data_IF_911226735125
#
_entry.id   IF_911226735125
#
_cell.length_a   1.000
_cell.length_b   1.000
_cell.length_c   1.000
_cell.angle_alpha   90.00
_cell.angle_beta   90.00
_cell.angle_gamma   90.00
#
_symmetry.space_group_name_H-M   'P 1'
#
loop_
_entity.id
_entity.type
_entity.pdbx_description
1 polymer ?
#
# COMPACT_ATOMS: atom_id res chain seq x y z
N UNK A 1 10.14 25.29 -11.96
CA UNK A 1 11.23 26.15 -12.82
C UNK A 1 11.90 25.56 -13.75
N UNK A 2 11.81 26.03 -15.01
CA UNK A 2 12.90 24.90 -16.17
C UNK A 2 13.88 24.55 -15.57
N UNK A 3 14.26 23.15 -15.67
CA UNK A 3 15.93 23.42 -15.31
C UNK A 3 16.64 23.64 -16.50
N UNK A 4 17.25 24.71 -16.23
CA UNK A 4 18.77 25.04 -17.22
C UNK A 4 19.75 24.54 -16.55
N UNK A 5 20.00 23.31 -17.42
CA UNK A 5 21.51 22.32 -17.47
C UNK A 5 22.37 22.86 -17.32
N UNK A 6 23.20 23.86 -17.46
CA UNK A 6 24.12 24.75 -17.62
C UNK A 6 24.41 25.25 -16.32
N UNK A 7 23.32 25.71 -15.24
CA UNK A 7 23.70 26.23 -13.98
C UNK A 7 23.77 25.35 -13.20
N UNK A 8 23.41 23.97 -13.04
CA UNK A 8 23.68 22.62 -12.21
C UNK A 8 24.74 22.63 -11.63
N UNK A 9 25.15 22.32 -10.34
CA UNK A 9 26.80 22.65 -9.67
C UNK A 9 26.91 21.04 -8.96
N UNK A 10 25.64 20.30 -9.44
CA UNK A 10 25.99 18.58 -8.92
C UNK A 10 25.14 17.71 -10.05
N UNK A 11 26.31 16.17 -10.14
CA UNK A 11 25.76 15.95 -10.95
C UNK A 11 25.25 14.56 -9.85
N UNK A 12 23.96 13.94 -9.57
CA UNK A 12 23.45 12.96 -8.62
C UNK A 12 23.42 11.28 -9.74
N UNK A 13 24.57 10.64 -9.08
CA UNK A 13 24.35 9.32 -9.56
C UNK A 13 23.24 8.16 -9.09
N UNK A 14 22.26 7.91 -9.36
CA UNK A 14 21.37 6.93 -8.69
C UNK A 14 20.86 5.79 -9.42
N UNK A 15 21.35 4.56 -9.12
CA UNK A 15 21.24 3.35 -9.79
C UNK A 15 21.93 3.58 -11.63
N UNK A 16 21.25 3.78 -12.58
CA UNK A 16 21.72 4.06 -14.16
C UNK A 16 21.85 5.36 -13.86
N UNK A 17 21.10 5.78 -13.23
CA UNK A 17 20.66 7.37 -14.16
C UNK A 17 21.19 8.45 -13.47
N UNK A 18 21.68 9.54 -14.21
CA UNK A 18 22.39 10.76 -13.91
C UNK A 18 21.09 11.78 -13.87
N UNK A 19 21.48 12.51 -12.89
CA UNK A 19 20.65 13.93 -12.28
C UNK A 19 21.54 15.03 -12.16
N UNK A 20 21.10 16.31 -12.72
CA UNK A 20 21.87 17.57 -12.78
C UNK A 20 20.99 18.10 -11.91
N UNK A 21 21.41 18.80 -10.67
CA UNK A 21 20.65 19.50 -10.28
C UNK A 21 21.52 20.42 -9.20
N UNK A 22 21.17 21.65 -8.77
CA UNK A 22 22.07 23.00 -7.74
C UNK A 22 21.55 22.31 -6.10
N UNK A 23 22.86 22.49 -5.85
CA UNK A 23 23.12 22.03 -4.31
C UNK A 23 22.08 23.12 -3.33
N UNK A 24 22.22 24.36 -3.72
CA UNK A 24 21.12 25.35 -3.03
C UNK A 24 20.03 24.65 -2.99
N UNK A 25 19.39 24.02 -4.13
CA UNK A 25 17.67 23.62 -4.00
C UNK A 25 17.50 22.46 -3.43
N UNK A 26 18.53 21.75 -3.74
CA UNK A 26 18.50 20.47 -2.87
C UNK A 26 18.30 20.76 -1.44
N UNK A 27 19.49 21.25 -1.03
CA UNK A 27 20.02 21.83 0.24
C UNK A 27 18.63 22.14 1.25
N UNK A 28 17.69 23.65 0.43
CA UNK A 28 16.63 24.28 0.96
C UNK A 28 15.59 23.29 1.16
N UNK A 29 15.36 22.54 0.18
CA UNK A 29 14.44 21.54 0.39
C UNK A 29 14.72 20.33 1.19
N UNK A 30 15.68 19.79 2.06
CA UNK A 30 15.69 18.37 2.41
C UNK A 30 17.46 18.70 4.01
N UNK A 31 16.87 18.20 4.72
CA UNK A 31 17.53 17.97 6.05
C UNK A 31 19.37 17.56 5.38
N UNK A 32 18.79 16.31 4.76
CA UNK A 32 20.06 15.29 4.54
C UNK A 32 21.02 16.38 3.46
N UNK A 33 20.45 16.82 2.59
CA UNK A 33 21.44 17.63 1.73
C UNK A 33 21.95 19.18 2.11
N UNK A 34 20.99 19.41 3.29
CA UNK A 34 21.54 20.58 3.81
C UNK A 34 22.63 19.74 5.03
N UNK A 35 22.24 19.18 6.06
CA UNK A 35 24.11 18.26 6.27
C UNK A 35 24.90 18.38 5.41
N UNK A 36 25.11 17.30 3.98
CA UNK A 36 25.56 16.96 3.26
C UNK A 36 26.31 18.09 2.66
N UNK A 37 25.56 19.11 2.07
CA UNK A 37 26.46 20.73 1.42
C UNK A 37 26.90 21.73 2.79
N UNK A 38 26.39 21.53 3.88
CA UNK A 38 27.21 22.32 4.69
C UNK A 38 28.82 22.31 4.93
N UNK A 39 28.98 23.65 5.69
CA UNK A 39 30.48 23.71 5.86
C UNK A 39 31.40 22.54 7.01
N UNK A 40 32.19 21.98 6.60
CA UNK A 40 32.83 20.75 7.07
C UNK A 40 33.08 19.41 6.13
N UNK A 41 31.50 18.90 5.39
CA UNK A 41 32.02 17.92 4.66
C UNK A 41 33.17 17.77 3.31
N UNK A 42 33.55 16.77 2.89
CA UNK A 42 34.15 16.89 1.73
C UNK A 42 33.55 16.70 0.31
N UNK A 43 32.28 16.30 0.43
CA UNK A 43 31.19 16.37 -0.37
C UNK A 43 30.82 17.67 -0.85
N UNK A 44 30.72 18.73 -0.42
CA UNK A 44 30.41 20.39 -0.37
C UNK A 44 31.38 20.47 -1.89
N UNK A 45 32.72 19.63 -1.91
CA UNK A 45 33.36 20.10 -3.05
C UNK A 45 33.18 19.32 -4.30
N UNK A 46 32.83 18.11 -4.04
CA UNK A 46 32.46 16.76 -5.04
C UNK A 46 31.55 17.71 -5.54
N UNK A 47 31.64 17.82 -7.67
CA UNK A 47 31.01 17.92 -8.04
C UNK A 47 29.81 16.54 -9.10
N UNK A 48 30.20 15.37 -8.45
CA UNK A 48 29.40 14.18 -8.89
C UNK A 48 29.18 13.32 -6.71
N UNK A 49 28.07 12.85 -6.66
CA UNK A 49 27.19 12.14 -5.90
C UNK A 49 26.33 11.00 -6.29
N UNK A 50 27.03 9.93 -5.82
CA UNK A 50 26.83 8.50 -5.83
C UNK A 50 25.22 8.40 -5.24
N UNK A 51 24.28 8.15 -5.28
CA UNK A 51 23.15 7.58 -4.09
C UNK A 51 22.97 5.99 -4.23
N UNK A 52 23.47 5.09 -3.42
CA UNK A 52 23.13 3.84 -3.64
C UNK A 52 21.49 3.44 -3.44
N UNK A 53 20.91 3.80 -2.22
CA UNK A 53 20.16 3.16 -1.16
C UNK A 53 18.52 4.03 -1.50
N UNK A 54 18.57 4.40 -2.90
CA UNK A 54 17.35 4.72 -3.16
C UNK A 54 17.23 4.28 -4.99
N UNK A 55 16.04 4.09 -5.47
CA UNK A 55 16.03 4.10 -6.63
C UNK A 55 16.11 5.11 -7.62
N UNK A 56 15.79 5.39 -8.58
CA UNK A 56 16.06 6.34 -10.08
C UNK A 56 14.51 6.96 -10.02
N UNK A 57 13.74 6.17 -9.99
CA UNK A 57 12.50 6.49 -9.75
C UNK A 57 11.81 7.22 -8.81
N UNK A 58 11.89 6.29 -7.60
CA UNK A 58 12.10 7.24 -6.18
C UNK A 58 12.84 8.65 -6.00
N UNK A 59 14.26 9.06 -6.60
CA UNK A 59 14.73 9.71 -6.50
C UNK A 59 14.17 11.32 -7.70
N UNK A 60 13.37 10.71 -8.96
CA UNK A 60 13.18 11.35 -10.01
C UNK A 60 11.79 12.45 -9.41
N UNK A 61 10.97 11.43 -8.37
CA UNK A 61 9.38 12.13 -8.03
C UNK A 61 10.47 12.88 -7.01
N UNK A 62 11.47 12.71 -6.31
CA UNK A 62 12.05 13.78 -5.28
C UNK A 62 12.31 15.32 -5.89
N UNK A 63 13.43 14.83 -7.24
CA UNK A 63 13.65 15.87 -7.52
C UNK A 63 12.83 17.11 -8.30
N UNK A 64 11.89 16.28 -8.67
CA UNK A 64 10.70 16.94 -9.55
C UNK A 64 9.57 18.00 -7.98
N UNK A 65 9.32 16.84 -6.93
CA UNK A 65 8.87 18.22 -5.26
C UNK A 65 10.56 18.81 -5.63
N UNK A 66 11.27 19.15 -5.01
CA UNK A 66 12.38 19.59 -4.55
C UNK A 66 12.06 21.30 -5.66
N UNK A 67 11.96 20.85 -6.30
CA UNK A 67 11.47 22.15 -7.96
C UNK A 67 10.35 23.02 -7.87
N UNK A 68 9.03 21.85 -7.74
CA UNK A 68 8.05 22.39 -7.85
C UNK A 68 7.05 22.20 -6.97
N UNK A 69 7.34 21.79 -5.70
CA UNK A 69 6.64 21.78 -4.81
C UNK A 69 5.52 20.95 -4.96
N UNK A 70 5.22 20.16 -5.85
CA UNK A 70 4.27 19.17 -6.28
C UNK A 70 4.99 17.54 -6.28
N UNK A 71 3.66 16.26 -5.74
CA UNK A 71 4.42 15.54 -6.01
C UNK A 71 3.41 14.17 -6.90
N UNK A 72 3.55 13.47 -7.80
CA UNK A 72 2.82 12.75 -8.44
C UNK A 72 3.15 11.28 -7.83
N UNK A 73 1.84 10.27 -6.67
CA UNK A 73 1.93 9.53 -6.65
C UNK A 73 0.96 8.44 -7.63
N UNK A 74 1.26 7.19 -8.00
CA UNK A 74 0.71 6.12 -8.62
C UNK A 74 1.08 5.17 -8.07
N UNK A 75 0.15 4.14 -8.44
CA UNK A 75 0.99 2.61 -8.29
C UNK A 75 2.58 1.84 -8.53
N UNK A 76 3.28 2.92 -9.71
CA UNK A 76 4.37 2.83 -10.21
C UNK A 76 5.54 3.22 -8.96
N UNK A 77 5.18 4.87 -9.14
CA UNK A 77 6.20 5.85 -8.33
C UNK A 77 6.39 5.14 -6.68
N UNK A 78 4.78 4.61 -5.94
CA UNK A 78 4.92 4.49 -4.58
C UNK A 78 5.67 4.36 -4.19
N UNK A 79 6.15 3.07 -4.55
CA UNK A 79 7.96 2.29 -3.89
C UNK A 79 8.72 3.04 -3.78
N UNK A 80 8.93 3.33 -4.70
CA UNK A 80 10.51 4.45 -4.97
C UNK A 80 10.32 5.96 -4.17
N UNK A 81 9.05 6.49 -3.99
CA UNK A 81 8.54 7.57 -3.50
C UNK A 81 8.73 7.29 -1.49
N UNK A 82 7.98 6.29 -1.17
CA UNK A 82 8.44 5.60 0.09
C UNK A 82 9.73 5.45 0.58
N UNK A 83 10.55 4.58 -0.13
CA UNK A 83 12.20 4.19 0.00
C UNK A 83 12.78 6.10 0.09
N UNK A 84 12.75 6.39 -0.93
CA UNK A 84 13.11 7.83 -1.19
C UNK A 84 12.97 8.62 0.47
N UNK A 85 11.33 8.95 0.34
CA UNK A 85 10.53 9.50 1.48
C UNK A 85 11.55 9.03 3.28
N UNK A 86 11.81 7.86 3.22
CA UNK A 86 12.77 6.84 4.28
C UNK A 86 14.48 7.56 4.39
N UNK A 87 14.39 7.56 3.07
CA UNK A 87 15.82 7.99 3.04
C UNK A 87 16.23 9.54 3.60
N UNK A 88 15.51 10.33 2.82
CA UNK A 88 15.38 11.84 3.07
C UNK A 88 14.73 11.76 4.23
N UNK A 89 14.32 11.38 5.61
CA UNK A 89 13.76 11.26 6.43
C UNK A 89 12.00 12.67 6.59
N UNK A 90 11.55 12.34 5.01
CA UNK A 90 10.30 13.24 4.95
C UNK A 90 9.07 12.16 5.23
N UNK A 91 8.99 12.72 6.89
CA UNK A 91 7.93 12.00 7.22
C UNK A 91 6.50 12.02 6.69
N UNK A 92 6.27 13.38 6.62
CA UNK A 92 4.54 13.71 6.03
C UNK A 92 4.47 13.02 5.02
N UNK A 93 5.57 12.12 3.78
CA UNK A 93 5.51 12.11 2.31
C UNK A 93 4.83 10.53 2.86
N UNK A 94 5.63 9.73 3.95
CA UNK A 94 4.90 8.58 4.23
C UNK A 94 3.78 8.49 4.67
N UNK A 95 2.79 9.89 5.41
CA UNK A 95 1.45 9.80 5.54
C UNK A 95 0.78 9.77 4.20
N UNK A 96 1.46 10.81 3.66
CA UNK A 96 0.48 11.05 2.07
C UNK A 96 0.71 9.87 1.57
N UNK A 97 1.68 9.12 1.08
CA UNK A 97 1.46 8.13 0.35
C UNK A 97 0.92 6.37 1.15
N UNK A 98 0.44 6.70 2.93
CA UNK A 98 -0.52 5.91 2.94
C UNK A 98 -2.39 6.35 3.01
N UNK A 99 -2.06 7.57 2.96
CA UNK A 99 -3.68 7.77 2.32
C UNK A 99 -4.14 7.52 1.09
N UNK A 100 -2.74 7.82 -0.11
CA UNK A 100 -3.18 7.17 -1.35
C UNK A 100 -3.41 5.78 -1.20
N UNK A 101 -2.56 4.98 -0.06
CA UNK A 101 -2.66 3.31 -0.49
C UNK A 101 -4.24 3.03 0.18
N UNK A 102 -4.60 3.76 0.89
CA UNK A 102 -6.36 3.49 1.78
C UNK A 102 -7.17 4.01 0.73
N UNK A 103 -7.15 5.29 0.09
CA UNK A 103 -8.18 5.63 -0.91
C UNK A 103 -8.08 4.74 -2.36
N UNK A 104 -6.96 4.11 -2.90
CA UNK A 104 -7.15 3.29 -3.62
C UNK A 104 -7.35 2.11 -3.61
N UNK A 105 -7.58 1.59 -2.26
CA UNK A 105 -7.66 0.10 -1.73
C UNK A 105 -8.45 -0.48 -2.69
N UNK A 106 -8.08 -2.06 -2.67
CA UNK A 106 -9.15 -2.85 -3.92
C UNK A 106 -8.47 -4.30 -3.51
N UNK A 107 -9.70 -5.30 -4.09
CA UNK A 107 -9.22 -6.59 -3.66
C UNK A 107 -8.26 -7.10 -4.63
N UNK A 108 -7.19 -6.46 -5.33
CA UNK A 108 -5.92 -6.61 -6.13
C UNK A 108 -4.87 -6.42 -5.49
N UNK A 109 -5.28 -5.32 -4.77
CA UNK A 109 -3.88 -4.47 -4.05
C UNK A 109 -3.85 -4.84 -2.25
N UNK A 110 -5.00 -4.96 -2.01
CA UNK A 110 -4.24 -4.71 -0.14
C UNK A 110 -3.77 -5.27 0.38
N UNK A 111 -2.74 -6.42 0.04
CA UNK A 111 -1.63 -6.97 0.14
C UNK A 111 -0.46 -6.52 -0.29
N UNK A 112 -0.28 -6.16 -0.76
CA UNK A 112 0.21 -4.82 -1.55
C UNK A 112 0.55 -4.14 -0.34
N UNK A 113 -0.39 -3.36 -0.22
CA UNK A 113 -0.72 -2.54 1.01
C UNK A 113 -0.56 -2.40 2.56
N UNK A 114 -0.69 -3.66 2.58
CA UNK A 114 0.43 -4.38 4.19
C UNK A 114 1.56 -4.43 3.73
N UNK A 115 1.80 -5.29 3.11
CA UNK A 115 3.07 -5.48 2.67
C UNK A 115 4.48 -3.98 2.85
N UNK A 116 3.79 -3.03 1.74
CA UNK A 116 4.11 -1.66 2.16
C UNK A 116 4.27 -0.71 3.58
N UNK A 117 3.04 -1.44 4.32
CA UNK A 117 2.97 -0.81 5.54
C UNK A 117 3.99 -1.15 6.41
N UNK A 118 3.92 -2.89 6.40
CA UNK A 118 5.24 -3.66 7.43
C UNK A 118 6.44 -3.33 6.82
N UNK A 119 7.08 -2.79 5.69
CA UNK A 119 8.18 -2.45 5.46
C UNK A 119 8.89 -1.47 5.12
N UNK A 120 7.84 -0.72 5.46
CA UNK A 120 7.65 1.30 5.88
C UNK A 120 7.33 1.04 7.28
N UNK A 121 7.41 0.70 7.99
CA UNK A 121 7.12 0.67 9.74
C UNK A 121 5.43 2.22 9.83
N UNK A 122 4.14 1.36 9.00
CA UNK A 122 3.63 2.08 9.07
C UNK A 122 3.00 1.89 10.09
N UNK A 123 1.89 2.20 10.64
CA UNK A 123 1.06 1.67 11.76
C UNK A 123 0.01 0.46 10.91
N UNK A 124 0.49 -1.09 10.75
CA UNK A 124 -0.01 -2.12 10.17
C UNK A 124 -1.28 -2.02 10.75
N UNK A 125 -1.54 -2.24 11.88
CA UNK A 125 -2.87 -2.39 12.98
C UNK A 125 -3.91 -1.26 12.39
N UNK A 126 -3.55 -0.31 12.08
CA UNK A 126 -4.12 1.12 11.70
C UNK A 126 -5.05 0.58 10.20
N UNK A 127 -3.87 -0.11 9.21
CA UNK A 127 -3.84 -0.40 7.85
C UNK A 127 -4.91 -1.45 7.78
N UNK A 128 -4.54 -2.36 8.14
CA UNK A 128 -5.54 -3.28 8.27
C UNK A 128 -7.04 -3.07 8.83
N UNK A 129 -6.99 -2.72 9.72
CA UNK A 129 -8.76 -1.91 10.23
C UNK A 129 -9.29 -1.45 8.96
N UNK A 130 -8.61 -0.50 8.35
CA UNK A 130 -9.23 0.22 7.27
C UNK A 130 -9.04 -0.76 6.19
N UNK A 131 -8.44 -1.73 6.32
CA UNK A 131 -8.59 -3.01 4.82
C UNK A 131 -10.21 -3.53 5.16
N UNK A 132 -10.29 -3.82 6.37
CA UNK A 132 -11.74 -4.64 7.10
C UNK A 132 -12.55 -3.67 7.13
N UNK A 133 -12.86 -2.47 7.15
CA UNK A 133 -14.15 -1.86 7.01
C UNK A 133 -14.39 -1.64 5.41
N UNK A 134 -13.19 -1.71 4.48
CA UNK A 134 -13.34 -1.63 3.32
C UNK A 134 -14.42 -2.93 2.39
N UNK A 135 -13.58 -4.22 3.35
CA UNK A 135 -14.56 -5.36 2.83
C UNK A 135 -15.78 -5.27 3.46
N UNK A 136 -15.98 -5.40 4.67
CA UNK A 136 -17.27 -5.37 5.51
C UNK A 136 -18.33 -4.75 4.86
N UNK A 137 -17.95 -3.06 4.26
CA UNK A 137 -19.29 -2.31 3.86
C UNK A 137 -19.33 -2.37 2.06
N UNK A 138 -18.51 -3.27 1.24
CA UNK A 138 -18.36 -3.13 0.14
C UNK A 138 -18.48 -4.97 -0.17
N UNK A 139 -19.24 -5.46 0.53
CA UNK A 139 -18.91 -7.14 0.53
C UNK A 139 -19.68 -7.83 -0.86
N UNK A 140 -21.21 -7.53 -0.83
CA UNK A 140 -21.47 -8.00 -2.12
C UNK A 140 -21.33 -7.58 -3.35
N UNK A 141 -20.79 -5.99 -3.52
CA UNK A 141 -20.25 -6.38 -5.11
C UNK A 141 -18.48 -6.95 -4.99
N UNK A 142 -18.13 -7.08 -3.93
CA UNK A 142 -16.88 -7.77 -3.91
C UNK A 142 -17.22 -9.49 -3.71
N UNK A 143 -18.23 -10.30 -3.60
CA UNK A 143 -18.72 -11.39 -3.51
C UNK A 143 -18.96 -12.30 -4.59
N UNK A 144 -19.04 -11.20 -5.83
CA UNK A 144 -19.22 -11.02 -6.89
C UNK A 144 -18.12 -11.30 -8.04
N UNK A 145 -17.09 -11.07 -7.54
CA UNK A 145 -15.50 -10.84 -8.25
C UNK A 145 -15.11 -11.91 -8.32
N UNK A 146 -14.97 -12.93 -8.99
CA UNK A 146 -14.14 -14.53 -9.41
C UNK A 146 -12.45 -14.02 -8.31
N UNK A 147 -11.94 -13.30 -8.91
CA UNK A 147 -10.43 -12.39 -8.01
C UNK A 147 -10.54 -12.83 -6.08
N UNK A 148 -11.67 -12.20 -5.48
CA UNK A 148 -12.30 -11.86 -4.45
C UNK A 148 -12.23 -13.41 -3.75
N UNK A 149 -12.05 -14.55 -4.51
CA UNK A 149 -11.89 -16.07 -3.92
C UNK A 149 -10.29 -16.03 -3.39
N UNK A 150 -9.35 -15.29 -3.70
CA UNK A 150 -8.40 -15.50 -3.86
C UNK A 150 -7.96 -14.86 -2.45
N UNK A 151 -8.94 -13.68 -1.66
CA UNK A 151 -8.30 -13.25 0.15
C UNK A 151 -7.72 -14.04 0.78
N UNK A 152 -7.16 -13.77 1.57
CA UNK A 152 -6.28 -14.62 2.53
C UNK A 152 -7.33 -15.09 3.70
N UNK A 153 -7.07 -16.15 3.80
CA UNK A 153 -7.41 -16.56 5.63
C UNK A 153 -7.39 -15.47 6.74
N UNK A 154 -6.18 -15.05 6.39
CA UNK A 154 -6.19 -13.97 7.42
C UNK A 154 -6.96 -12.96 7.55
N UNK A 155 -7.22 -12.10 6.55
CA UNK A 155 -8.58 -11.05 6.53
C UNK A 155 -9.74 -11.92 6.08
N UNK A 156 -9.97 -13.00 6.04
CA UNK A 156 -11.11 -13.39 5.96
C UNK A 156 -11.39 -14.11 7.10
N UNK A 157 -10.95 -14.68 8.55
CA UNK A 157 -11.02 -15.13 9.74
C UNK A 157 -10.65 -13.97 10.55
N UNK A 158 -10.84 -12.70 10.11
CA UNK A 158 -10.77 -11.59 11.36
C UNK A 158 -12.15 -10.78 10.59
N UNK A 159 -12.49 -10.47 9.33
CA UNK A 159 -13.28 -10.19 9.03
C UNK A 159 -14.82 -10.68 9.24
N UNK A 160 -14.93 -12.04 9.44
CA UNK A 160 -15.83 -12.81 10.00
C UNK A 160 -15.76 -12.87 11.83
N UNK A 161 -15.23 -12.39 12.20
CA UNK A 161 -15.20 -12.55 13.61
C UNK A 161 -15.94 -12.13 14.82
N UNK A 162 -16.64 -11.24 13.69
CA UNK A 162 -18.00 -10.39 14.12
C UNK A 162 -17.85 -9.21 14.61
N UNK A 163 -16.55 -8.43 14.52
CA UNK A 163 -16.32 -7.27 14.94
C UNK A 163 -16.87 -6.08 14.24
N UNK A 164 -16.99 -6.58 12.83
CA UNK A 164 -16.94 -5.39 11.74
C UNK A 164 -18.47 -6.04 10.88
N UNK A 165 -19.46 -5.15 11.28
CA UNK A 165 -20.69 -5.42 10.42
C UNK A 165 -20.73 -5.34 9.54
N UNK A 166 -20.91 -6.37 8.43
CA UNK A 166 -21.15 -6.86 7.31
C UNK A 166 -22.22 -6.49 6.66
N UNK A 167 -22.30 -5.51 5.54
CA UNK A 167 -23.10 -5.19 4.89
C UNK A 167 -23.89 -5.94 3.51
N UNK A 168 -24.06 -7.38 4.74
CA UNK A 168 -24.86 -8.29 3.44
C UNK A 168 -26.12 -8.95 4.38
N UNK A 169 -27.17 -9.97 3.48
CA UNK A 169 -27.42 -10.94 3.91
C UNK A 169 -26.27 -12.29 4.35
N UNK A 170 -27.46 -12.72 5.37
CA UNK A 170 -26.15 -14.05 6.26
C UNK A 170 -26.57 -15.53 4.85
N UNK A 171 -26.98 -15.51 4.18
CA UNK A 171 -27.46 -16.51 2.66
C UNK A 171 -25.66 -15.90 1.60
N UNK A 172 -25.89 -14.40 1.67
CA UNK A 172 -25.05 -14.34 0.83
C UNK A 172 -22.91 -14.31 1.54
N UNK A 173 -23.42 -14.27 2.71
CA UNK A 173 -22.07 -14.60 3.63
C UNK A 173 -21.76 -16.10 3.27
N UNK A 174 -22.96 -16.90 3.40
CA UNK A 174 -22.39 -18.62 3.49
C UNK A 174 -21.93 -18.68 2.27
N UNK A 175 -22.35 -18.39 0.96
CA UNK A 175 -22.28 -19.22 -0.72
C UNK A 175 -21.08 -18.65 -0.86
N UNK A 176 -20.46 -16.72 -0.42
CA UNK A 176 -19.12 -15.90 -0.73
C UNK A 176 -18.22 -17.18 -0.03
N UNK A 177 -18.50 -17.74 1.64
CA UNK A 177 -17.37 -18.62 2.30
C UNK A 177 -17.39 -19.86 1.84
N UNK A 178 -18.45 -20.62 1.16
CA UNK A 178 -18.17 -22.15 0.49
C UNK A 178 -17.34 -21.99 -0.59
N UNK A 179 -17.82 -20.84 -1.26
CA UNK A 179 -17.02 -20.44 -2.89
C UNK A 179 -15.67 -20.17 -2.41
N UNK A 180 -15.34 -19.71 -1.52
CA UNK A 180 -13.66 -19.23 -0.90
C UNK A 180 -13.24 -20.75 -0.57
N UNK A 181 -13.78 -21.29 0.06
CA UNK A 181 -13.18 -22.73 0.70
C UNK A 181 -13.07 -23.40 -0.40
N UNK A 182 -13.65 -23.43 -1.81
CA UNK A 182 -13.86 -24.52 -2.36
C UNK A 182 -12.86 -24.26 -3.18
N UNK A 183 -12.00 -22.89 -3.55
CA UNK A 183 -11.70 -21.91 -4.65
C UNK A 183 -9.96 -23.03 -4.39
N UNK A 184 -9.72 -23.36 -3.09
CA UNK A 184 -8.54 -24.19 -2.79
C UNK A 184 -8.54 -24.70 -1.54
N UNK A 185 -9.68 -26.16 -1.60
CA UNK A 185 -10.32 -26.99 -0.74
C UNK A 185 -9.07 -27.41 -0.03
N UNK A 186 -7.98 -27.87 -0.95
CA UNK A 186 -6.65 -28.68 0.27
C UNK A 186 -6.03 -27.83 1.22
N UNK A 187 -6.24 -26.62 1.08
CA UNK A 187 -5.45 -25.23 1.79
C UNK A 187 -6.33 -24.52 2.74
N UNK A 188 -7.46 -24.88 2.13
CA UNK A 188 -8.48 -24.36 3.28
C UNK A 188 -9.64 -25.31 3.71
N UNK A 189 -9.44 -26.57 3.70
CA UNK A 189 -10.51 -27.19 4.43
C UNK A 189 -9.93 -27.04 6.07
N UNK A 190 -9.36 -26.55 6.98
CA UNK A 190 -8.98 -26.54 8.13
C UNK A 190 -9.76 -25.16 8.68
N UNK A 191 -10.25 -24.49 7.73
CA UNK A 191 -10.68 -23.24 7.91
C UNK A 191 -12.29 -23.56 8.13
N UNK A 192 -12.82 -24.70 8.06
CA UNK A 192 -14.21 -24.86 7.18
C UNK A 192 -15.14 -24.72 8.33
N UNK A 193 -14.90 -25.24 9.10
CA UNK A 193 -15.36 -25.60 10.50
C UNK A 193 -15.71 -23.86 11.00
N UNK A 194 -14.64 -23.41 11.02
CA UNK A 194 -14.63 -21.88 11.65
C UNK A 194 -15.51 -21.49 10.92
N UNK A 195 -15.23 -21.20 9.74
CA UNK A 195 -15.76 -20.09 8.82
C UNK A 195 -17.06 -20.10 8.53
N UNK A 196 -17.72 -21.52 8.82
CA UNK A 196 -19.42 -22.16 8.91
C UNK A 196 -19.68 -21.54 10.04
N UNK A 197 -19.02 -21.81 11.03
CA UNK A 197 -20.34 -21.75 12.47
C UNK A 197 -20.30 -20.20 12.72
N UNK A 198 -19.49 -18.75 12.12
CA UNK A 198 -19.83 -17.76 12.03
C UNK A 198 -20.82 -17.37 11.28
N UNK A 199 -21.38 -18.20 10.63
CA UNK A 199 -22.67 -17.91 9.94
C UNK A 199 -24.02 -17.39 10.65
N UNK A 200 -25.15 -16.97 10.46
CA UNK A 200 -26.15 -17.02 11.44
C UNK A 200 -27.12 -17.54 10.71
N UNK A 201 -26.97 -18.90 10.77
CA UNK A 201 -28.34 -19.84 9.76
C UNK A 201 -29.69 -19.45 10.48
N UNK A 202 -29.66 -19.15 11.21
CA UNK A 202 -31.33 -18.39 11.95
C UNK A 202 -31.87 -16.79 11.56
N UNK A 203 -31.12 -17.01 10.20
CA UNK A 203 -31.74 -15.40 9.70
C UNK A 203 -31.84 -15.67 8.31
N UNK A 204 -31.57 -17.51 7.60
CA UNK A 204 -32.12 -17.78 6.53
C UNK A 204 -33.77 -18.02 6.62
N UNK A 205 -33.58 -17.64 5.02
CA UNK A 205 -35.65 -17.98 4.90
C UNK A 205 -35.21 -19.86 4.62
N UNK A 206 -36.61 -19.94 4.79
CA UNK A 206 -37.00 -21.65 4.30
C UNK A 206 -36.68 -21.91 4.01
N UNK A 207 -36.81 -21.54 2.26
CA UNK A 207 -36.51 -22.06 0.75
C UNK A 207 -33.98 -21.90 0.98
N UNK A 208 -33.93 -21.28 2.04
CA UNK A 208 -32.57 -20.93 1.47
C UNK A 208 -32.00 -22.30 2.61
N UNK A 209 -32.58 -22.38 3.95
CA UNK A 209 -32.55 -23.78 4.91
C UNK A 209 -32.49 -25.03 4.30
N UNK A 210 -33.76 -25.31 3.32
CA UNK A 210 -33.77 -26.76 2.68
C UNK A 210 -32.69 -27.08 1.64
N UNK A 211 -32.52 -25.75 0.76
CA UNK A 211 -31.32 -26.05 0.34
C UNK A 211 -29.56 -26.02 0.55
N UNK A 212 -29.50 -25.99 1.40
CA UNK A 212 -28.00 -25.81 2.26
C UNK A 212 -27.19 -27.07 1.78
N UNK A 213 -27.49 -28.09 2.17
CA UNK A 213 -27.08 -29.36 1.38
C UNK A 213 -27.02 -29.78 0.16
N UNK A 214 -27.76 -28.90 -0.43
CA UNK A 214 -27.44 -29.20 -2.21
C UNK A 214 -26.40 -28.88 -2.91
N UNK A 215 -26.01 -27.64 -2.24
CA UNK A 215 -25.03 -26.69 -3.17
C UNK A 215 -23.78 -27.07 -2.64
#
# INVERSE_FOLDING_TARGET
LKMYDYTCDIKLIVGSDTFKAHKDVLAKSSDYFLAMFSHNMQEKQMDVLELKEISSLGFSAMIEYFYHGYITIDHITINGILEAARFFHIDWLIHVCRHYMIHYLSILNYENVINLADVFCMDVASIKHEILLFFSSSFIPLSMKSDTFKMSSTILTELMDGTYYIEADEKTIFDFLRKWICYDLPQREGFKLRLLKSVKYHLFDLDDLENIDES
#
